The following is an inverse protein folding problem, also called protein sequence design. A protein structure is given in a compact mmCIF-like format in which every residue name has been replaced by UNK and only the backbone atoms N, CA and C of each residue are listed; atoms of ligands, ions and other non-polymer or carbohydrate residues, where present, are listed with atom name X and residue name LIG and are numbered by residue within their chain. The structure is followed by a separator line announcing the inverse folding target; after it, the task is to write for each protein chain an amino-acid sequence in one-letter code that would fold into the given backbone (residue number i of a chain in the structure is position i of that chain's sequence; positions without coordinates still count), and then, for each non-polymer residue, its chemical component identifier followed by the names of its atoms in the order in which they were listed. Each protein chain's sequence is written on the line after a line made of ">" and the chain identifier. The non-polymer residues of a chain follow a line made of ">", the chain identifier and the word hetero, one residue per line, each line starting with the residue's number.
data_IF_766568646336
#
_entry.id   IF_766568646336
#
_cell.length_a   1.000
_cell.length_b   1.000
_cell.length_c   1.000
_cell.angle_alpha   90.00
_cell.angle_beta   90.00
_cell.angle_gamma   90.00
#
_symmetry.space_group_name_H-M   'P 1'
#
loop_
_entity.id
_entity.type
_entity.pdbx_description
1 polymer ?
#
# COMPACT_ATOMS: atom_id res chain seq x y z
N UNK A 1 -59.91 4.56 -16.79
CA UNK A 1 -58.41 4.50 -17.05
C UNK A 1 -57.91 5.89 -16.26
N UNK A 2 -56.75 5.20 -15.29
CA UNK A 2 -55.78 6.00 -14.65
C UNK A 2 -54.60 4.80 -14.24
N UNK A 3 -53.79 4.96 -15.20
CA UNK A 3 -52.29 5.11 -14.80
C UNK A 3 -51.46 5.53 -13.65
N UNK A 4 -51.02 5.11 -12.37
CA UNK A 4 -49.72 5.35 -11.83
C UNK A 4 -48.66 5.81 -12.64
N UNK A 5 -47.71 6.55 -12.65
CA UNK A 5 -46.73 7.04 -13.27
C UNK A 5 -46.09 7.38 -11.60
N UNK A 6 -45.03 5.93 -11.18
CA UNK A 6 -44.36 6.06 -10.31
C UNK A 6 -43.16 7.04 -10.59
N UNK A 7 -42.70 7.59 -9.73
CA UNK A 7 -40.99 8.95 -10.16
C UNK A 7 -40.01 8.04 -9.82
N UNK A 8 -39.47 7.67 -11.32
CA UNK A 8 -38.50 7.24 -11.35
C UNK A 8 -37.15 7.67 -10.05
N UNK A 9 -36.64 7.00 -9.39
CA UNK A 9 -35.91 7.25 -8.92
C UNK A 9 -34.63 7.28 -9.59
N UNK A 10 -34.03 8.63 -9.72
CA UNK A 10 -32.61 8.54 -10.50
C UNK A 10 -31.76 8.70 -9.38
N UNK A 11 -31.28 7.03 -9.07
CA UNK A 11 -30.19 7.43 -8.44
C UNK A 11 -28.95 7.61 -8.87
N UNK A 12 -28.54 8.70 -8.62
CA UNK A 12 -27.59 9.28 -8.84
C UNK A 12 -26.12 8.29 -8.03
N UNK A 13 -25.75 7.17 -9.40
CA UNK A 13 -24.27 6.39 -8.94
C UNK A 13 -23.53 7.26 -9.27
N UNK A 14 -22.88 8.17 -8.38
CA UNK A 14 -21.62 8.72 -8.75
C UNK A 14 -20.83 7.28 -8.90
N UNK A 15 -20.06 7.44 -10.47
CA UNK A 15 -19.09 6.37 -10.42
C UNK A 15 -18.11 6.71 -9.34
N UNK A 16 -18.00 6.00 -7.87
CA UNK A 16 -17.15 5.64 -6.93
C UNK A 16 -15.98 4.87 -7.71
N UNK A 17 -15.16 5.53 -8.57
CA UNK A 17 -13.70 5.18 -9.27
C UNK A 17 -12.72 4.13 -8.35
N UNK A 18 -12.87 3.10 -8.87
CA UNK A 18 -12.33 2.20 -8.27
C UNK A 18 -10.60 2.69 -7.42
N UNK A 19 -10.81 2.98 -6.43
CA UNK A 19 -9.70 3.55 -6.10
C UNK A 19 -8.41 2.49 -5.85
N UNK A 20 -7.50 2.22 -6.52
CA UNK A 20 -5.75 1.56 -6.61
C UNK A 20 -5.50 1.49 -5.04
N UNK A 21 -5.21 0.20 -4.90
CA UNK A 21 -4.36 0.25 -3.87
C UNK A 21 -2.93 0.75 -3.45
N UNK A 22 -2.63 1.12 -4.46
CA UNK A 22 -1.14 1.86 -4.39
C UNK A 22 -1.55 3.71 -4.11
N UNK A 23 -3.07 3.84 -4.66
CA UNK A 23 -2.98 5.36 -4.54
C UNK A 23 -2.94 6.14 -3.01
N UNK A 24 -2.43 7.04 -2.69
CA UNK A 24 -2.58 7.80 -1.48
C UNK A 24 -3.61 7.87 -0.95
N UNK A 25 -4.73 7.81 -1.66
CA UNK A 25 -6.15 8.16 -1.32
C UNK A 25 -7.07 6.61 -1.11
N UNK A 26 -5.73 5.65 -1.00
CA UNK A 26 -6.28 4.49 -0.67
C UNK A 26 -6.81 4.30 0.83
N UNK A 27 -7.71 3.59 0.96
CA UNK A 27 -8.21 3.72 2.82
C UNK A 27 -7.72 1.51 3.02
N UNK A 28 -6.98 1.27 2.12
CA UNK A 28 -6.84 -0.05 2.64
C UNK A 28 -5.58 -0.04 3.36
N UNK A 29 -5.69 -1.10 4.53
CA UNK A 29 -4.58 -1.08 5.49
C UNK A 29 -3.42 -1.36 4.67
N UNK A 30 -2.09 -1.00 5.14
CA UNK A 30 -0.75 -0.94 4.28
C UNK A 30 0.41 -0.89 5.43
N UNK A 31 1.29 -2.91 4.79
CA UNK A 31 1.94 -2.37 5.77
C UNK A 31 3.26 -1.40 5.71
N UNK A 32 3.79 -0.85 6.36
CA UNK A 32 5.25 -0.56 6.38
C UNK A 32 6.19 -1.57 6.81
N UNK A 33 7.46 -2.18 5.84
CA UNK A 33 8.44 -3.11 6.75
C UNK A 33 9.71 -2.09 6.04
N UNK A 34 11.06 -3.15 6.91
CA UNK A 34 12.26 -2.83 6.01
C UNK A 34 12.57 -3.95 5.58
N UNK A 35 13.21 -4.06 4.59
CA UNK A 35 13.91 -5.34 3.58
C UNK A 35 14.95 -5.53 3.87
N UNK A 36 15.64 -6.13 4.42
CA UNK A 36 17.23 -6.57 4.43
C UNK A 36 17.68 -8.14 3.66
N UNK A 37 18.47 -8.10 3.36
CA UNK A 37 19.16 -9.58 2.97
C UNK A 37 19.43 -10.37 4.32
N UNK A 38 19.83 -11.65 4.11
CA UNK A 38 19.71 -12.86 5.61
C UNK A 38 20.91 -12.48 6.51
N UNK A 39 21.92 -11.83 5.93
CA UNK A 39 22.75 -11.57 6.95
C UNK A 39 23.33 -10.33 7.23
N UNK A 40 21.85 -9.42 7.53
CA UNK A 40 21.51 -8.79 7.71
C UNK A 40 21.82 -7.00 7.41
N UNK A 41 22.44 -7.26 6.32
CA UNK A 41 22.46 -5.65 5.77
C UNK A 41 20.99 -5.11 4.99
N UNK A 42 20.93 -4.07 5.37
CA UNK A 42 19.78 -3.26 5.22
C UNK A 42 19.84 -2.57 3.48
N UNK A 43 18.20 -2.78 3.19
CA UNK A 43 18.28 -2.85 1.93
C UNK A 43 17.18 -1.73 1.41
N UNK A 44 16.04 -1.35 2.36
CA UNK A 44 15.14 -0.86 2.25
C UNK A 44 14.00 -0.63 3.11
N UNK A 45 13.26 0.83 3.38
CA UNK A 45 11.87 0.82 3.59
C UNK A 45 11.32 0.65 2.47
N UNK A 46 10.16 -0.25 2.53
CA UNK A 46 9.14 -0.07 2.24
C UNK A 46 7.42 -0.59 2.14
N UNK A 47 6.64 -0.29 1.52
CA UNK A 47 5.49 -0.19 1.70
C UNK A 47 4.48 -0.91 0.72
N UNK A 48 3.34 -1.53 1.54
CA UNK A 48 2.35 -2.30 0.46
C UNK A 48 0.78 -3.20 0.89
N UNK A 49 0.37 -2.72 0.37
CA UNK A 49 -1.61 -2.87 0.89
C UNK A 49 -1.69 -4.15 0.43
N UNK A 50 -0.76 -5.69 -0.08
CA UNK A 50 -0.94 -7.01 0.18
C UNK A 50 -1.67 -7.41 1.35
N UNK A 51 -2.34 -8.52 1.17
CA UNK A 51 -2.91 -8.74 2.61
C UNK A 51 -1.54 -9.54 3.29
N UNK A 52 -0.47 -10.38 3.07
CA UNK A 52 0.59 -10.65 3.72
C UNK A 52 1.94 -9.32 2.83
N UNK A 53 2.76 -8.94 3.85
CA UNK A 53 3.64 -8.17 3.23
C UNK A 53 4.34 -8.83 2.19
N UNK A 54 4.76 -9.83 2.51
CA UNK A 54 5.68 -10.64 1.87
C UNK A 54 5.62 -11.06 0.30
N UNK A 55 4.05 -11.37 0.12
CA UNK A 55 3.85 -11.59 -1.42
C UNK A 55 3.59 -10.63 -2.39
N UNK A 56 4.57 -9.28 -1.61
CA UNK A 56 5.17 -8.26 -2.82
C UNK A 56 5.60 -8.52 -3.80
N UNK A 57 6.75 -9.83 -3.21
CA UNK A 57 8.17 -9.78 -4.05
C UNK A 57 7.83 -11.21 -4.58
N UNK A 58 8.44 -11.66 -5.94
CA UNK A 58 8.91 -13.10 -5.95
C UNK A 58 8.98 -14.03 -5.15
N UNK A 59 8.84 -15.29 -4.69
CA UNK A 59 9.96 -16.58 -3.96
C UNK A 59 11.45 -16.23 -4.09
N UNK A 60 11.93 -16.29 -5.96
CA UNK A 60 13.13 -16.05 -6.21
C UNK A 60 13.68 -14.86 -5.58
N UNK A 61 13.03 -13.53 -5.81
CA UNK A 61 13.90 -12.67 -5.27
C UNK A 61 13.64 -12.12 -3.62
N UNK A 62 12.59 -12.95 -3.22
CA UNK A 62 13.21 -13.38 -1.50
C UNK A 62 13.67 -14.39 -0.83
N UNK A 63 14.36 -14.91 -1.86
CA UNK A 63 15.16 -16.42 -1.41
C UNK A 63 16.37 -15.94 -0.37
N UNK A 64 16.98 -14.46 -0.55
CA UNK A 64 18.12 -14.14 0.15
C UNK A 64 17.85 -13.23 0.56
N UNK A 65 16.51 -12.61 1.25
CA UNK A 65 16.26 -11.80 1.80
C UNK A 65 14.77 -11.67 2.62
N UNK A 66 14.65 -11.08 3.62
CA UNK A 66 13.88 -10.78 4.98
C UNK A 66 13.20 -9.57 5.14
N UNK A 67 11.84 -9.69 5.02
CA UNK A 67 10.88 -8.45 5.71
C UNK A 67 11.31 -8.69 7.32
N UNK A 68 11.45 -7.33 8.23
CA UNK A 68 11.57 -7.24 9.58
C UNK A 68 10.79 -6.08 9.74
N UNK A 69 10.65 -5.97 11.22
CA UNK A 69 10.22 -4.58 11.80
C UNK A 69 8.41 -4.53 10.52
N UNK A 70 7.43 -5.42 11.00
CA UNK A 70 6.38 -5.17 9.81
C UNK A 70 5.29 -4.40 10.85
N UNK A 71 5.14 -2.97 10.35
CA UNK A 71 3.98 -2.19 11.08
C UNK A 71 3.09 -1.91 10.09
N UNK A 72 1.93 -2.20 10.81
CA UNK A 72 0.38 -1.69 9.89
C UNK A 72 -0.14 -0.70 9.97
N UNK A 73 -0.14 0.04 9.00
CA UNK A 73 -1.02 1.38 8.92
C UNK A 73 -2.30 1.31 8.27
N UNK A 74 -3.33 1.90 9.05
CA UNK A 74 -4.62 2.58 8.68
C UNK A 74 -4.98 2.36 6.92
N UNK A 75 -4.27 2.96 6.26
CA UNK A 75 -4.12 3.64 4.62
C UNK A 75 -2.92 3.39 4.48
N UNK A 76 -3.08 3.82 3.12
CA UNK A 76 -1.55 4.62 1.63
C UNK A 76 -1.01 5.67 2.20
N UNK A 77 -1.98 6.55 2.76
CA UNK A 77 -1.11 7.31 2.96
C UNK A 77 -0.29 8.22 4.35
N UNK A 78 -0.61 7.09 5.77
CA UNK A 78 -0.36 6.97 6.94
C UNK A 78 1.22 6.17 6.36
N UNK A 79 1.32 5.25 5.96
CA UNK A 79 2.33 4.62 5.65
C UNK A 79 3.14 4.97 4.68
N UNK A 80 2.88 5.91 3.61
CA UNK A 80 3.90 6.89 2.63
C UNK A 80 4.66 7.43 3.63
N UNK A 81 3.88 8.54 4.34
CA UNK A 81 4.43 9.11 5.85
C UNK A 81 5.97 8.84 6.31
N UNK A 82 5.11 7.49 6.63
CA UNK A 82 6.14 6.49 7.59
C UNK A 82 7.29 6.33 6.90
N UNK A 83 7.50 5.81 5.83
CA UNK A 83 8.48 5.28 4.52
C UNK A 83 9.32 6.41 4.26
N UNK A 84 8.97 7.84 4.26
CA UNK A 84 9.14 9.32 3.08
C UNK A 84 9.77 9.40 4.92
N UNK A 85 9.46 9.28 6.20
CA UNK A 85 10.49 9.55 7.36
C UNK A 85 11.41 8.67 7.67
N UNK A 86 11.47 7.13 7.23
CA UNK A 86 12.95 5.84 7.56
C UNK A 86 13.26 6.54 6.41
N UNK A 87 13.10 6.81 5.45
CA UNK A 87 14.25 7.42 4.25
C UNK A 87 15.10 8.48 4.66
N UNK A 88 14.36 9.65 5.38
CA UNK A 88 14.89 10.21 5.44
C UNK A 88 16.56 10.10 7.16
N UNK A 89 16.03 9.11 7.31
CA UNK A 89 16.96 8.65 8.54
C UNK A 89 18.16 7.53 8.31
N UNK A 90 17.52 6.70 7.57
CA UNK A 90 18.35 5.56 6.18
C UNK A 90 17.77 5.23 5.47
N UNK A 91 18.42 5.42 4.20
CA UNK A 91 18.02 5.28 3.01
C UNK A 91 18.63 4.52 2.55
N UNK A 92 17.98 3.30 1.92
CA UNK A 92 18.34 1.80 1.82
C UNK A 92 19.02 1.60 -0.08
N UNK A 93 19.58 1.02 -0.56
CA UNK A 93 20.10 1.03 -2.06
C UNK A 93 19.34 0.84 -3.16
N UNK A 94 17.57 0.17 -2.50
CA UNK A 94 16.61 -0.70 -3.36
C UNK A 94 15.83 0.65 -3.19
N UNK A 95 15.88 1.67 -2.27
CA UNK A 95 14.94 2.85 -2.39
C UNK A 95 15.19 4.19 -3.23
N UNK A 96 15.34 3.95 -5.11
CA UNK A 96 15.51 4.67 -6.12
C UNK A 96 14.85 6.16 -6.20
N UNK A 97 13.95 6.08 -5.38
CA UNK A 97 12.85 7.59 -5.36
C UNK A 97 13.20 7.85 -4.26
N UNK A 98 12.91 9.54 -4.32
CA UNK A 98 12.73 10.02 -2.60
C UNK A 98 11.06 9.86 -3.23
N UNK A 99 10.34 9.04 -2.52
CA UNK A 99 8.77 9.94 -2.08
C UNK A 99 8.85 11.16 -1.18
#
# INVERSE_FOLDING_TARGET
>A
MYGRIAPRVLANFSETAVVHGNSLKSLRPTWGYKLHHVDGTFLKNGITSALKAESRYTKAFMSDKVMVEKILFPNRAAAYQWEFQQNQILRGPLNFNMH
#
